data_IF_900762978039
#
_entry.id   IF_900762978039
#
_cell.length_a   1.000
_cell.length_b   1.000
_cell.length_c   1.000
_cell.angle_alpha   90.00
_cell.angle_beta   90.00
_cell.angle_gamma   90.00
#
_symmetry.space_group_name_H-M   'P 1'
#
loop_
_entity.id
_entity.type
_entity.pdbx_description
1 polymer ?
#
# COMPACT_ATOMS: atom_id res chain seq x y z
N UNK A 1 12.40 -63.20 -2.00
CA UNK A 1 12.82 -64.03 -2.83
C UNK A 1 12.99 -64.33 -4.36
N UNK A 2 14.16 -64.48 -4.74
CA UNK A 2 15.05 -64.00 -6.00
C UNK A 2 14.31 -64.59 -7.14
N UNK A 3 13.75 -63.96 -8.27
CA UNK A 3 14.99 -64.31 -9.64
C UNK A 3 14.70 -63.59 -11.19
N UNK A 4 15.70 -62.78 -11.49
CA UNK A 4 15.80 -62.18 -12.96
C UNK A 4 15.97 -63.39 -13.48
N UNK A 5 15.75 -63.35 -15.09
CA UNK A 5 16.77 -63.81 -15.93
C UNK A 5 15.99 -62.45 -17.38
N UNK A 6 16.65 -61.85 -18.34
CA UNK A 6 17.39 -61.38 -19.23
C UNK A 6 16.36 -61.99 -20.41
N UNK A 7 16.83 -61.31 -22.07
CA UNK A 7 18.22 -60.88 -22.25
C UNK A 7 17.74 -59.99 -23.43
N UNK A 8 18.85 -58.94 -23.51
CA UNK A 8 19.03 -57.99 -25.08
C UNK A 8 18.33 -58.05 -26.06
N UNK A 9 18.54 -56.81 -26.98
CA UNK A 9 19.06 -56.64 -28.84
C UNK A 9 18.33 -55.56 -28.85
N UNK A 10 17.95 -54.77 -29.81
CA UNK A 10 19.86 -53.92 -29.95
C UNK A 10 19.50 -53.66 -31.68
N UNK A 11 18.97 -52.26 -31.70
CA UNK A 11 19.59 -51.42 -33.17
C UNK A 11 19.88 -49.64 -32.48
N UNK A 12 20.92 -49.49 -33.08
CA UNK A 12 21.84 -48.38 -33.44
C UNK A 12 20.44 -47.46 -34.60
N UNK A 13 20.38 -46.77 -33.86
CA UNK A 13 20.51 -45.19 -35.73
C UNK A 13 21.17 -44.41 -34.81
N UNK A 14 22.52 -43.90 -35.37
CA UNK A 14 23.22 -42.93 -35.47
C UNK A 14 22.73 -42.27 -36.35
N UNK A 15 22.16 -40.92 -35.79
CA UNK A 15 22.06 -39.28 -36.87
C UNK A 15 22.50 -39.04 -36.18
N UNK A 16 23.65 -38.22 -36.31
CA UNK A 16 24.30 -36.99 -36.19
C UNK A 16 24.15 -36.30 -38.08
N UNK A 17 23.48 -35.20 -36.75
CA UNK A 17 23.05 -33.82 -37.88
C UNK A 17 23.77 -32.92 -37.02
N UNK A 18 25.05 -32.41 -37.37
CA UNK A 18 25.96 -31.20 -36.99
C UNK A 18 25.10 -30.11 -37.28
N UNK A 19 24.32 -29.50 -36.45
CA UNK A 19 24.10 -27.90 -37.14
C UNK A 19 25.38 -27.24 -36.12
N UNK A 20 26.34 -26.00 -36.76
CA UNK A 20 27.47 -25.45 -36.15
C UNK A 20 26.57 -24.43 -35.67
N UNK A 21 26.85 -23.66 -34.30
CA UNK A 21 27.06 -22.45 -34.19
C UNK A 21 25.70 -22.00 -33.06
N UNK A 22 25.67 -22.70 -31.94
CA UNK A 22 24.82 -21.68 -30.87
C UNK A 22 26.64 -21.50 -29.74
N UNK A 23 27.06 -20.38 -30.39
CA UNK A 23 27.93 -19.84 -28.85
C UNK A 23 27.44 -19.67 -27.63
N UNK A 24 27.33 -20.73 -27.18
CA UNK A 24 26.40 -20.61 -25.73
C UNK A 24 27.96 -19.51 -25.18
N UNK A 25 27.88 -18.30 -25.20
CA UNK A 25 28.64 -17.39 -23.65
C UNK A 25 27.75 -17.64 -22.55
N UNK A 26 28.60 -18.35 -22.03
CA UNK A 26 28.45 -18.70 -20.69
C UNK A 26 28.67 -17.42 -20.04
N UNK A 27 27.38 -16.55 -19.98
CA UNK A 27 27.46 -15.73 -18.97
C UNK A 27 27.43 -16.44 -17.29
N UNK A 28 28.58 -16.14 -16.78
CA UNK A 28 28.53 -16.36 -15.80
C UNK A 28 27.72 -15.84 -15.01
N UNK A 29 26.39 -15.93 -14.53
CA UNK A 29 25.72 -15.23 -13.56
C UNK A 29 26.05 -14.38 -12.36
N UNK A 30 26.90 -13.51 -12.55
CA UNK A 30 27.47 -13.04 -11.46
C UNK A 30 26.99 -13.43 -9.87
N UNK A 31 27.60 -14.50 -9.41
CA UNK A 31 26.82 -14.62 -7.95
C UNK A 31 26.90 -13.73 -7.19
N UNK A 32 25.57 -13.15 -6.58
CA UNK A 32 25.00 -12.46 -5.77
C UNK A 32 25.80 -12.93 -4.83
N UNK A 33 26.56 -12.33 -3.71
CA UNK A 33 26.78 -12.86 -2.75
C UNK A 33 25.70 -11.73 -1.46
N UNK A 34 25.49 -12.91 -0.49
CA UNK A 34 24.56 -12.45 0.49
C UNK A 34 24.87 -13.20 1.16
N UNK A 35 26.05 -12.73 2.58
CA UNK A 35 26.91 -13.67 3.51
C UNK A 35 25.74 -13.63 4.75
N UNK A 36 25.01 -12.54 5.12
CA UNK A 36 23.92 -12.82 6.24
C UNK A 36 22.97 -13.34 6.03
N UNK A 37 22.37 -13.02 4.57
CA UNK A 37 21.11 -14.14 4.29
C UNK A 37 20.17 -13.41 4.18
N UNK A 38 20.05 -11.75 4.80
CA UNK A 38 18.86 -11.18 4.76
C UNK A 38 18.01 -10.70 3.32
N UNK A 39 18.20 -11.01 2.22
CA UNK A 39 18.09 -10.87 1.14
C UNK A 39 18.42 -9.91 0.26
N UNK A 40 19.39 -9.08 0.72
CA UNK A 40 20.35 -7.97 -0.12
C UNK A 40 21.60 -8.69 -0.25
N UNK A 41 22.19 -8.08 -1.67
CA UNK A 41 23.08 -8.40 -1.60
C UNK A 41 24.61 -7.51 -0.80
N UNK A 42 25.77 -8.16 -0.92
CA UNK A 42 27.12 -7.45 0.20
C UNK A 42 27.09 -6.51 -0.64
N UNK A 43 27.24 -5.98 -2.10
CA UNK A 43 27.63 -4.96 -2.85
C UNK A 43 26.53 -3.59 -2.51
N UNK A 44 25.28 -4.18 -2.68
CA UNK A 44 24.39 -3.02 -2.55
C UNK A 44 24.62 -2.67 -0.99
N UNK A 45 24.66 -3.32 -0.26
CA UNK A 45 24.29 -2.91 1.26
C UNK A 45 25.74 -2.40 1.44
N UNK A 46 26.92 -2.43 0.90
CA UNK A 46 28.49 -1.90 0.60
C UNK A 46 28.27 -0.58 0.08
N UNK A 47 27.70 -0.44 -1.58
CA UNK A 47 27.61 0.69 -1.94
C UNK A 47 26.55 1.78 -0.99
N UNK A 48 25.33 1.76 0.24
CA UNK A 48 24.90 2.46 0.31
C UNK A 48 25.46 2.54 1.87
N UNK A 49 26.39 1.87 2.37
CA UNK A 49 27.37 1.58 3.90
C UNK A 49 26.50 1.51 5.09
N UNK A 50 25.26 0.31 4.68
CA UNK A 50 24.71 -0.26 4.67
C UNK A 50 25.10 -1.91 5.52
N UNK A 51 24.70 -1.77 6.92
CA UNK A 51 25.90 -3.22 7.98
C UNK A 51 24.32 -3.68 8.76
N UNK A 52 24.86 -5.05 9.04
CA UNK A 52 24.15 -6.28 10.32
C UNK A 52 23.00 -6.08 9.56
N UNK A 53 22.83 -7.63 10.04
CA UNK A 53 21.87 -8.99 9.85
C UNK A 53 20.16 -8.45 9.66
N UNK A 54 19.84 -7.17 10.36
CA UNK A 54 18.10 -6.60 10.71
C UNK A 54 18.45 -5.51 9.64
N UNK A 55 19.39 -5.33 9.11
CA UNK A 55 19.68 -3.84 8.24
C UNK A 55 18.13 -3.75 6.96
N UNK A 56 17.77 -5.41 6.43
CA UNK A 56 16.99 -5.69 5.05
C UNK A 56 15.48 -5.17 5.98
N UNK A 57 15.13 -5.42 7.52
CA UNK A 57 13.88 -4.63 7.99
C UNK A 57 14.10 -3.08 8.49
N UNK A 58 15.18 -2.53 8.25
CA UNK A 58 15.01 -1.13 8.53
C UNK A 58 14.71 -0.26 7.74
N UNK A 59 13.90 0.93 8.17
CA UNK A 59 13.66 1.74 6.92
C UNK A 59 14.73 3.25 7.42
N UNK A 60 15.73 2.99 6.22
CA UNK A 60 16.79 3.88 6.86
C UNK A 60 16.18 5.54 6.43
N UNK A 61 15.88 6.10 5.39
CA UNK A 61 15.61 7.56 5.03
C UNK A 61 13.61 7.57 5.51
N UNK A 62 13.29 6.91 5.73
CA UNK A 62 11.96 7.05 6.78
C UNK A 62 10.75 7.45 5.73
N UNK A 63 10.96 6.53 4.38
CA UNK A 63 9.61 6.67 3.56
C UNK A 63 8.63 5.81 3.56
N UNK A 64 8.92 4.73 4.59
CA UNK A 64 7.74 3.82 4.75
C UNK A 64 7.80 2.24 4.29
N UNK A 65 9.28 2.32 3.19
CA UNK A 65 9.80 0.91 2.80
C UNK A 65 11.28 0.98 3.28
N UNK A 66 11.21 -0.78 3.62
CA UNK A 66 12.32 -1.09 3.90
C UNK A 66 12.99 -1.36 3.31
N UNK A 67 14.32 -1.66 3.33
CA UNK A 67 16.07 -1.56 2.90
C UNK A 67 15.47 -2.56 1.84
N UNK A 68 14.78 -3.78 2.16
CA UNK A 68 14.84 -5.09 1.52
C UNK A 68 14.02 -4.55 0.25
N UNK A 69 12.81 -4.37 0.91
CA UNK A 69 11.88 -3.26 -0.34
C UNK A 69 12.37 -2.94 -1.13
N UNK A 70 12.68 -1.53 -1.10
CA UNK A 70 13.89 -0.73 -1.88
C UNK A 70 15.18 -1.61 -2.37
N UNK A 71 15.48 -2.41 -2.15
CA UNK A 71 16.55 -3.42 -2.82
C UNK A 71 15.65 -3.77 -4.42
N UNK A 72 14.85 -4.69 -3.95
CA UNK A 72 13.84 -5.04 -4.95
C UNK A 72 13.25 -4.10 -5.88
N UNK A 73 13.05 -2.68 -5.49
CA UNK A 73 12.64 -1.74 -6.38
C UNK A 73 13.33 -0.75 -7.27
N UNK A 74 14.78 -1.43 -6.50
CA UNK A 74 16.51 -1.05 -7.10
C UNK A 74 15.84 1.21 -6.72
N UNK A 75 15.75 1.07 -5.41
CA UNK A 75 15.73 2.90 -5.08
C UNK A 75 17.45 2.79 -4.55
N UNK A 76 17.00 3.63 -3.56
CA UNK A 76 18.16 4.35 -2.50
C UNK A 76 17.39 4.88 -1.03
N UNK A 77 18.04 4.04 -0.36
CA UNK A 77 17.85 3.54 1.09
C UNK A 77 18.61 4.57 1.78
N UNK A 78 18.40 5.84 1.02
CA UNK A 78 18.80 6.95 2.12
C UNK A 78 18.38 8.14 1.62
N UNK A 79 17.53 8.07 0.65
CA UNK A 79 16.47 8.68 -0.04
C UNK A 79 14.93 8.76 -0.42
N UNK A 80 14.35 9.44 0.86
CA UNK A 80 13.33 8.89 1.13
C UNK A 80 12.28 9.52 -0.16
N UNK A 81 12.75 10.45 -1.54
CA UNK A 81 12.31 10.36 -2.69
C UNK A 81 13.75 10.00 -3.21
N UNK A 82 13.99 8.70 -4.42
CA UNK A 82 15.00 8.41 -4.91
C UNK A 82 15.03 9.80 -5.90
N UNK A 83 13.98 9.89 -6.45
CA UNK A 83 13.94 10.42 -8.27
C UNK A 83 13.53 11.91 -8.15
N UNK A 84 13.54 12.48 -6.71
CA UNK A 84 13.76 13.87 -6.46
C UNK A 84 12.31 14.51 -7.48
N UNK A 85 11.19 13.49 -7.71
CA UNK A 85 10.24 14.14 -7.98
C UNK A 85 9.04 15.18 -6.96
N UNK A 86 9.35 14.78 -5.73
CA UNK A 86 8.86 15.02 -4.59
C UNK A 86 7.08 14.28 -3.94
N UNK A 87 7.38 13.09 -4.47
CA UNK A 87 6.78 12.00 -4.11
C UNK A 87 7.87 10.95 -3.76
N UNK A 88 7.15 10.09 -1.96
CA UNK A 88 8.29 9.61 -1.76
C UNK A 88 8.30 8.31 -2.37
N UNK A 89 9.22 7.42 -2.17
CA UNK A 89 8.98 6.31 -2.75
C UNK A 89 8.13 5.54 -2.64
N UNK A 90 7.84 5.38 -1.37
CA UNK A 90 6.55 4.61 -0.44
C UNK A 90 5.26 4.51 -1.50
N UNK A 91 5.15 5.77 -1.68
CA UNK A 91 4.00 6.95 -2.59
C UNK A 91 4.32 6.49 -4.31
N UNK A 92 4.99 6.07 -4.47
CA UNK A 92 5.29 5.88 -6.01
C UNK A 92 4.40 4.27 -6.44
N UNK A 93 4.08 4.42 -7.71
CA UNK A 93 3.66 3.11 -8.25
C UNK A 93 4.70 2.36 -9.26
N UNK A 94 5.48 1.60 -8.88
CA UNK A 94 6.65 1.44 -9.97
C UNK A 94 6.30 -0.07 -11.06
N UNK A 95 5.44 -0.53 -10.69
CA UNK A 95 4.61 -0.94 -12.04
C UNK A 95 3.34 -0.43 -12.71
N UNK A 96 2.72 0.64 -12.50
CA UNK A 96 1.81 1.49 -13.06
C UNK A 96 1.06 0.22 -12.90
N UNK A 97 0.29 0.05 -11.96
CA UNK A 97 -1.12 -0.83 -12.27
C UNK A 97 -2.32 0.37 -11.17
N UNK A 98 -1.65 1.05 -10.61
CA UNK A 98 -3.01 2.20 -9.78
C UNK A 98 -2.81 2.19 -8.26
N UNK A 99 -2.03 0.90 -7.86
CA UNK A 99 -1.66 1.25 -6.22
C UNK A 99 -0.29 1.30 -6.04
N UNK A 100 0.07 2.00 -5.10
CA UNK A 100 1.45 2.88 -4.41
C UNK A 100 2.68 1.70 -4.06
N UNK A 101 3.82 1.58 -4.12
CA UNK A 101 4.05 0.17 -3.32
C UNK A 101 4.11 0.18 -2.56
N UNK A 102 3.86 1.10 -0.95
CA UNK A 102 3.78 0.93 0.30
C UNK A 102 2.30 0.31 0.56
N UNK A 103 0.72 1.04 -0.20
CA UNK A 103 0.21 0.27 -0.31
C UNK A 103 -0.15 -1.06 -0.82
N UNK A 104 0.59 -1.32 -1.61
CA UNK A 104 0.96 -2.73 -2.37
C UNK A 104 1.82 -4.07 -1.25
N UNK A 105 2.08 -3.30 -0.28
CA UNK A 105 2.86 -4.23 0.60
C UNK A 105 2.01 -4.23 1.85
N UNK A 106 1.06 -3.21 2.23
CA UNK A 106 0.23 -3.11 3.40
C UNK A 106 -1.21 -3.84 2.96
N UNK A 107 -1.99 -4.02 1.99
CA UNK A 107 -3.12 -4.79 1.10
C UNK A 107 -1.68 -6.13 0.68
N UNK A 108 -0.39 -6.80 0.68
CA UNK A 108 0.27 -7.93 0.47
C UNK A 108 0.04 -7.75 -0.46
N UNK A 109 -0.26 -7.28 -1.92
CA UNK A 109 0.25 -7.36 -3.27
C UNK A 109 1.63 -7.46 -3.54
N UNK A 110 2.11 -6.82 -4.78
CA UNK A 110 3.38 -7.20 -4.91
C UNK A 110 3.94 -6.20 -5.80
N UNK A 111 4.32 -4.97 -5.18
CA UNK A 111 5.21 -3.45 -6.10
C UNK A 111 6.09 -3.71 -7.33
N UNK A 112 6.56 -5.29 -8.05
CA UNK A 112 7.23 -5.21 -8.87
C UNK A 112 6.33 -5.96 -9.68
N UNK A 113 5.10 -5.92 -10.03
CA UNK A 113 4.45 -7.06 -10.66
C UNK A 113 3.08 -6.89 -10.63
N UNK A 114 2.05 -6.01 -11.81
CA UNK A 114 1.37 -5.40 -12.02
C UNK A 114 -0.37 -6.15 -12.15
N UNK A 115 -0.09 -7.43 -11.23
CA UNK A 115 -0.97 -8.50 -11.39
C UNK A 115 -0.36 -9.15 -10.84
N UNK A 116 -0.80 -9.69 -9.33
CA UNK A 116 0.35 -9.88 -8.27
C UNK A 116 -0.08 -11.83 -8.32
N UNK A 117 -1.25 -11.57 -8.72
CA UNK A 117 -2.16 -13.09 -8.25
C UNK A 117 -2.21 -14.41 -9.80
N UNK A 118 -2.09 -13.35 -10.91
CA UNK A 118 -1.60 -13.94 -12.38
C UNK A 118 -3.23 -13.94 -13.14
N UNK A 119 -4.39 -13.56 -12.13
CA UNK A 119 -5.34 -14.05 -13.11
C UNK A 119 -5.66 -12.93 -14.97
N UNK A 120 -4.88 -11.93 -14.49
CA UNK A 120 -4.86 -11.14 -15.95
C UNK A 120 -5.74 -9.70 -15.51
N UNK A 121 -6.22 -9.27 -14.30
CA UNK A 121 -6.64 -7.96 -13.73
C UNK A 121 -5.41 -7.74 -13.12
N UNK A 122 -5.53 -6.69 -13.30
CA UNK A 122 -4.63 -5.60 -12.52
C UNK A 122 -4.86 -5.06 -11.31
N UNK A 123 -3.65 -5.29 -10.25
CA UNK A 123 -4.36 -5.33 -8.79
C UNK A 123 -5.10 -3.95 -8.52
N UNK A 124 -4.60 -2.96 -9.30
CA UNK A 124 -5.01 -1.17 -8.89
C UNK A 124 -6.83 -1.49 -9.57
N UNK A 125 -6.95 -2.56 -10.26
CA UNK A 125 -8.28 -2.60 -10.92
C UNK A 125 -9.22 -4.39 -10.73
N UNK A 126 -8.21 -4.45 -9.76
CA UNK A 126 -9.34 -5.53 -8.45
C UNK A 126 -10.06 -5.45 -7.73
N UNK A 127 -10.73 -6.31 -7.32
CA UNK A 127 -11.53 -5.53 -5.48
C UNK A 127 -11.55 -6.56 -4.54
N UNK A 128 -11.21 -6.53 -3.31
CA UNK A 128 -10.75 -6.81 -2.29
C UNK A 128 -12.30 -7.92 -1.67
N UNK A 129 -11.86 -8.78 -0.99
CA UNK A 129 -13.07 -9.42 -0.48
C UNK A 129 -14.40 -8.76 0.16
N UNK A 130 -14.32 -7.52 0.21
CA UNK A 130 -14.97 -6.41 0.67
C UNK A 130 -15.89 -5.29 -0.59
N UNK A 131 -14.85 -6.06 -1.83
CA UNK A 131 -15.76 -5.48 -2.98
C UNK A 131 -15.47 -4.09 -3.53
N UNK A 132 -14.60 -3.43 -2.43
CA UNK A 132 -14.05 -2.54 -3.02
C UNK A 132 -12.26 -2.55 -3.51
N UNK A 133 -12.24 -1.50 -5.08
CA UNK A 133 -11.12 -1.57 -5.40
C UNK A 133 -9.73 -1.10 -4.86
N UNK A 134 -8.59 -2.07 -4.72
CA UNK A 134 -7.72 -1.83 -4.45
C UNK A 134 -7.07 -0.37 -4.52
N UNK A 135 -7.32 0.22 -5.57
CA UNK A 135 -7.11 1.78 -5.66
C UNK A 135 -7.49 2.62 -4.58
N UNK A 136 -8.43 1.98 -4.91
CA UNK A 136 -9.69 2.82 -4.13
C UNK A 136 -9.51 2.77 -2.40
N UNK A 137 -8.97 1.88 -2.01
CA UNK A 137 -8.84 1.42 -0.18
C UNK A 137 -8.19 2.70 -0.12
N UNK A 138 -8.91 3.26 1.39
CA UNK A 138 -8.13 4.18 2.45
C UNK A 138 -7.32 3.30 3.40
N UNK A 139 -5.86 3.42 3.10
CA UNK A 139 -4.82 2.89 4.06
C UNK A 139 -4.31 3.41 5.60
N UNK A 140 -4.62 4.80 5.77
CA UNK A 140 -4.45 5.56 6.53
C UNK A 140 -5.54 6.61 6.42
N UNK A 141 -6.33 7.40 7.51
CA UNK A 141 -7.03 7.88 8.20
C UNK A 141 -7.00 8.55 9.32
N UNK A 142 -6.30 9.74 9.46
CA UNK A 142 -5.83 9.90 10.99
C UNK A 142 -7.44 11.61 10.88
N UNK A 143 -8.24 11.63 12.11
CA UNK A 143 -9.09 12.46 12.39
C UNK A 143 -8.90 12.78 13.66
N UNK A 144 -8.91 14.35 13.74
CA UNK A 144 -8.65 15.04 15.25
C UNK A 144 -9.90 16.23 15.27
N UNK A 145 -11.01 16.23 15.78
CA UNK A 145 -12.27 16.74 16.24
C UNK A 145 -12.15 17.65 17.51
N UNK A 146 -11.90 19.10 18.17
CA UNK A 146 -12.58 19.46 18.40
C UNK A 146 -13.73 20.97 18.68
N UNK A 147 -15.18 20.24 19.61
CA UNK A 147 -16.27 20.76 19.57
C UNK A 147 -16.00 22.44 20.83
N UNK A 148 -16.60 23.13 20.15
CA UNK A 148 -16.65 24.39 21.49
C UNK A 148 -16.96 24.31 22.78
N UNK A 149 -17.24 22.90 22.88
CA UNK A 149 -17.79 22.88 24.52
C UNK A 149 -15.64 22.17 25.11
N UNK A 150 -14.72 22.22 23.95
CA UNK A 150 -13.72 21.40 24.37
C UNK A 150 -13.48 20.17 24.44
N UNK A 151 -14.56 19.21 23.78
CA UNK A 151 -14.48 18.17 23.80
C UNK A 151 -13.82 17.64 22.66
N UNK A 152 -13.09 16.58 22.53
CA UNK A 152 -12.63 16.05 21.59
C UNK A 152 -12.56 14.63 21.58
N UNK A 153 -12.45 14.23 19.81
CA UNK A 153 -12.49 12.99 18.92
C UNK A 153 -11.08 13.20 18.35
N UNK A 154 -10.32 11.73 18.24
CA UNK A 154 -9.38 11.29 17.82
C UNK A 154 -9.96 9.94 17.17
N UNK A 155 -9.18 10.06 15.87
CA UNK A 155 -10.00 8.51 14.89
C UNK A 155 -8.73 8.34 14.56
N UNK A 156 -7.79 7.31 14.52
CA UNK A 156 -6.99 6.44 13.64
C UNK A 156 -7.09 5.28 13.07
N UNK A 157 -7.62 5.01 12.10
CA UNK A 157 -7.80 3.76 10.87
C UNK A 157 -6.61 3.62 10.46
N UNK A 158 -5.89 2.75 10.15
CA UNK A 158 -4.36 2.18 9.27
C UNK A 158 -4.71 0.83 9.37
N UNK A 159 -4.29 0.67 8.15
CA UNK A 159 -4.20 -0.71 6.84
C UNK A 159 -2.82 -1.15 7.39
N UNK A 160 -2.13 -2.14 7.83
CA UNK A 160 -0.81 -2.48 8.12
C UNK A 160 -0.90 -3.83 8.08
N UNK A 161 -0.35 -4.94 6.88
CA UNK A 161 0.17 -6.14 6.50
C UNK A 161 -1.48 -6.77 6.42
N UNK A 162 -2.22 -6.71 5.87
CA UNK A 162 -3.54 -6.93 5.77
C UNK A 162 -4.31 -7.56 6.87
N UNK A 163 -4.30 -6.46 7.66
CA UNK A 163 -4.95 -6.04 9.03
C UNK A 163 -5.19 -4.24 9.08
N UNK A 164 -6.20 -4.29 9.45
CA UNK A 164 -6.88 -3.03 10.01
C UNK A 164 -7.34 -2.86 11.29
N UNK A 165 -6.39 -1.54 11.27
CA UNK A 165 -6.46 -1.14 13.07
C UNK A 165 -7.25 0.24 13.20
N UNK A 166 -8.22 0.20 14.01
CA UNK A 166 -9.23 1.03 14.38
C UNK A 166 -9.06 1.88 15.94
N UNK A 167 -8.38 2.90 16.08
CA UNK A 167 -8.92 3.41 17.26
C UNK A 167 -9.42 4.85 17.28
N UNK A 168 -10.44 4.72 18.53
CA UNK A 168 -11.11 5.76 18.57
C UNK A 168 -10.76 6.25 20.12
N UNK A 169 -10.80 7.77 20.31
CA UNK A 169 -11.01 8.49 21.67
C UNK A 169 -12.14 9.42 21.49
N UNK A 170 -12.84 9.18 22.31
CA UNK A 170 -14.26 10.54 22.18
C UNK A 170 -15.03 10.86 23.06
N UNK A 171 -14.81 11.97 23.41
CA UNK A 171 -15.12 12.65 24.43
C UNK A 171 -16.32 13.07 24.34
N UNK A 172 -16.67 13.32 23.36
CA UNK A 172 -18.06 13.70 22.82
C UNK A 172 -19.32 12.44 23.09
N UNK A 173 -19.15 11.41 23.12
CA UNK A 173 -19.70 10.18 23.26
C UNK A 173 -20.87 9.93 21.92
N UNK A 174 -20.31 10.45 20.89
CA UNK A 174 -21.30 10.32 19.69
C UNK A 174 -20.78 9.59 18.72
N UNK A 175 -19.31 9.35 18.90
CA UNK A 175 -18.62 8.36 17.41
C UNK A 175 -18.21 7.28 18.44
N UNK A 176 -18.62 6.24 17.34
CA UNK A 176 -18.76 4.94 17.52
C UNK A 176 -17.45 4.22 16.15
N UNK A 177 -17.38 3.08 16.25
CA UNK A 177 -16.57 2.07 15.56
C UNK A 177 -17.55 2.02 14.31
N UNK A 178 -18.97 1.83 14.36
CA UNK A 178 -19.65 1.96 13.44
C UNK A 178 -20.07 2.85 12.48
N UNK A 179 -19.78 4.04 13.11
CA UNK A 179 -19.52 5.55 12.35
C UNK A 179 -18.68 5.35 11.55
N UNK A 180 -17.74 5.42 12.86
CA UNK A 180 -16.60 5.63 11.81
C UNK A 180 -15.82 4.55 10.39
N UNK A 181 -16.65 3.57 10.52
CA UNK A 181 -16.52 1.61 9.67
C UNK A 181 -17.16 2.39 8.61
N UNK A 182 -18.52 2.98 8.67
CA UNK A 182 -19.29 3.13 7.73
C UNK A 182 -18.83 4.79 6.82
N UNK A 183 -17.76 5.49 7.52
CA UNK A 183 -16.94 7.07 6.86
C UNK A 183 -16.24 6.18 6.01
N UNK A 184 -15.32 5.46 6.31
CA UNK A 184 -14.17 4.62 5.91
C UNK A 184 -14.73 3.98 4.25
N UNK A 185 -16.28 3.41 4.68
CA UNK A 185 -16.72 2.82 3.33
C UNK A 185 -16.93 3.99 2.52
N UNK A 186 -17.50 4.91 3.08
CA UNK A 186 -17.91 6.07 2.70
C UNK A 186 -16.99 6.73 1.00
N UNK A 187 -15.56 6.90 2.37
CA UNK A 187 -14.58 7.31 1.68
C UNK A 187 -13.78 6.60 0.42
N UNK A 188 -14.60 5.85 0.43
CA UNK A 188 -13.77 4.57 -0.62
C UNK A 188 -14.38 4.76 -2.11
N UNK A 189 -16.26 4.76 -2.09
CA UNK A 189 -16.83 4.95 -3.25
C UNK A 189 -17.07 6.14 -3.26
N UNK A 190 -17.14 6.82 -4.29
CA UNK A 190 -16.14 7.07 -5.24
C UNK A 190 -14.78 7.59 -4.85
N UNK A 191 -13.55 7.06 -5.14
CA UNK A 191 -12.47 7.16 -4.57
C UNK A 191 -12.41 9.01 -5.01
N UNK A 192 -12.48 9.53 -6.07
CA UNK A 192 -12.49 10.50 -6.13
C UNK A 192 -13.18 11.78 -5.72
N UNK A 193 -13.71 11.55 -4.14
CA UNK A 193 -14.21 12.64 -3.35
C UNK A 193 -13.08 13.43 -3.01
N UNK A 194 -13.06 15.01 -3.29
CA UNK A 194 -13.38 16.53 -3.01
C UNK A 194 -13.27 16.43 -1.39
N UNK A 195 -12.22 17.76 -1.08
CA UNK A 195 -12.50 18.10 0.15
C UNK A 195 -13.69 18.32 0.78
N UNK A 196 -14.58 18.92 -0.05
CA UNK A 196 -16.02 19.63 0.60
C UNK A 196 -17.04 18.16 0.52
N UNK A 197 -16.84 16.64 -0.73
CA UNK A 197 -17.68 15.57 -0.03
C UNK A 197 -17.01 14.74 1.05
N UNK A 198 -15.80 15.01 1.00
CA UNK A 198 -15.09 14.18 2.58
C UNK A 198 -16.37 15.48 3.86
N UNK A 199 -15.68 15.98 4.36
CA UNK A 199 -16.32 17.31 4.47
C UNK A 199 -18.13 16.69 5.16
N UNK A 200 -18.24 16.96 3.75
CA UNK A 200 -20.44 16.23 3.67
C UNK A 200 -20.20 14.88 5.10
N UNK A 201 -19.62 14.13 4.03
CA UNK A 201 -19.83 12.53 4.53
C UNK A 201 -18.96 12.32 6.09
N UNK A 202 -18.25 13.78 6.75
CA UNK A 202 -17.96 13.72 8.34
C UNK A 202 -19.39 14.02 8.82
N UNK A 203 -19.89 15.03 8.58
CA UNK A 203 -20.81 15.74 9.36
C UNK A 203 -22.36 14.63 9.26
N UNK A 204 -22.23 14.16 8.25
CA UNK A 204 -23.50 13.39 7.59
C UNK A 204 -23.42 11.79 8.60
N UNK A 205 -22.28 11.71 8.43
CA UNK A 205 -22.23 9.94 9.38
C UNK A 205 -21.32 10.31 10.76
N UNK A 206 -20.91 11.08 10.92
CA UNK A 206 -20.87 11.54 12.40
C UNK A 206 -21.61 12.36 13.66
N UNK A 207 -22.51 13.02 12.59
CA UNK A 207 -23.54 13.92 13.20
C UNK A 207 -23.36 14.77 14.81
N UNK A 208 -21.98 15.48 14.33
CA UNK A 208 -21.57 16.33 15.33
C UNK A 208 -22.65 17.68 15.28
N UNK A 209 -23.14 18.46 16.42
CA UNK A 209 -23.87 19.42 16.32
C UNK A 209 -23.41 20.81 16.72
N UNK A 210 -23.70 22.13 16.09
CA UNK A 210 -23.33 22.90 16.69
C UNK A 210 -21.53 23.32 16.25
N UNK A 211 -20.61 24.03 16.37
CA UNK A 211 -19.60 24.51 16.00
C UNK A 211 -18.40 23.81 16.90
N UNK A 212 -17.35 23.22 15.54
CA UNK A 212 -16.54 22.11 15.46
C UNK A 212 -15.17 22.44 14.84
N UNK A 213 -14.08 22.27 15.19
CA UNK A 213 -12.77 22.47 14.13
C UNK A 213 -12.42 21.08 13.89
N UNK A 214 -12.16 20.64 12.66
CA UNK A 214 -11.73 19.33 12.37
C UNK A 214 -10.21 19.53 11.65
N UNK A 215 -9.16 18.50 12.12
CA UNK A 215 -8.21 18.42 11.20
C UNK A 215 -8.59 16.90 10.62
N UNK A 216 -7.88 16.37 9.29
CA UNK A 216 -7.90 15.26 8.46
C UNK A 216 -7.08 15.39 8.15
N UNK A 217 -6.62 14.06 7.95
CA UNK A 217 -5.81 13.00 6.80
C UNK A 217 -6.20 11.96 6.22
N UNK A 218 -6.29 11.68 5.16
CA UNK A 218 -6.39 10.68 4.60
C UNK A 218 -5.73 10.02 3.35
N UNK A 219 -5.11 8.46 3.33
CA UNK A 219 -4.42 8.27 2.11
C UNK A 219 -4.66 7.11 1.85
N UNK A 220 -4.99 7.62 0.40
CA UNK A 220 -5.58 6.37 -0.45
C UNK A 220 -4.62 5.04 -1.44
N UNK A 221 -4.99 4.23 -1.77
CA UNK A 221 -4.16 3.23 -1.78
C UNK A 221 -3.53 3.94 -3.38
N UNK A 222 -4.02 4.88 -4.42
CA UNK A 222 -3.43 5.09 -5.30
C UNK A 222 -2.21 6.23 -5.39
N UNK A 223 -2.11 6.28 -3.70
CA UNK A 223 -1.34 7.75 -3.62
C UNK A 223 -1.60 9.01 -3.54
N UNK A 224 -3.25 9.19 -3.67
CA UNK A 224 -4.48 10.62 -3.51
C UNK A 224 -3.76 10.37 -1.70
N UNK A 225 -3.64 12.08 -1.28
CA UNK A 225 -3.60 12.54 -0.21
C UNK A 225 -4.77 13.12 0.03
N UNK A 226 -5.58 13.64 0.93
CA UNK A 226 -6.58 14.52 1.34
C UNK A 226 -6.27 15.31 2.85
N UNK A 227 -6.03 16.27 2.55
CA UNK A 227 -5.91 17.36 4.44
C UNK A 227 -6.44 18.13 4.32
N UNK A 228 -7.44 18.19 5.49
CA UNK A 228 -8.37 19.15 5.64
C UNK A 228 -7.59 20.00 6.73
N UNK A 229 -8.07 20.93 7.33
CA UNK A 229 -7.81 21.36 8.51
C UNK A 229 -9.09 22.86 8.24
N UNK A 230 -9.84 23.00 9.03
CA UNK A 230 -11.36 23.51 8.62
C UNK A 230 -12.32 23.78 10.23
N UNK A 231 -12.72 25.20 10.34
CA UNK A 231 -13.79 25.73 11.40
C UNK A 231 -15.13 25.17 10.92
N UNK A 232 -15.67 24.73 11.09
CA UNK A 232 -17.18 24.23 10.76
C UNK A 232 -18.29 24.57 11.61
N UNK A 233 -19.27 24.45 11.14
CA UNK A 233 -20.79 24.77 12.02
C UNK A 233 -22.30 24.18 11.44
N UNK A 234 -22.63 23.20 12.02
CA UNK A 234 -23.61 22.41 11.43
C UNK A 234 -24.62 23.64 11.04
N UNK A 235 -25.23 23.73 9.72
CA UNK A 235 -25.99 24.98 9.29
C UNK A 235 -27.31 24.00 9.33
N UNK A 236 -27.83 24.16 10.45
CA UNK A 236 -29.12 23.95 10.79
C UNK A 236 -30.10 25.03 10.93
N UNK A 237 -30.06 26.41 10.37
CA UNK A 237 -30.59 26.88 10.52
C UNK A 237 -30.77 28.13 8.84
N UNK A 238 -31.75 27.56 8.21
CA UNK A 238 -31.89 28.22 6.55
C UNK A 238 -33.18 27.99 6.75
N UNK A 239 -34.07 29.21 7.60
CA UNK A 239 -35.52 29.90 6.82
C UNK A 239 -36.37 29.09 6.10
N UNK A 240 -37.76 28.70 7.13
CA UNK A 240 -39.10 28.79 7.01
C UNK A 240 -38.92 30.36 6.91
N UNK A 241 -39.00 31.01 5.59
CA UNK A 241 -39.85 32.12 5.45
C UNK A 241 -41.27 31.87 4.90
N UNK A 242 -41.78 32.51 5.86
CA UNK A 242 -43.26 32.55 6.00
C UNK A 242 -43.67 33.02 4.72
N UNK A 243 -44.22 32.92 3.73
CA UNK A 243 -45.21 32.69 2.73
C UNK A 243 -46.68 33.23 3.17
N UNK A 244 -47.05 34.09 4.13
CA UNK A 244 -48.46 34.46 4.37
C UNK A 244 -48.84 35.40 2.90
#
# INVERSE_FOLDING_TARGET
>A
MRNMKKLFIGVLSLSLLFSAGLTTADAKAKKVVDKNKNGIDDKWEKKYKLKGKNIAAQDNDKDGLTNLIEYKLNLNPKSADTNKNKKLDGQEDKDKDGVSNLAEIELGLNPTNPDTDKDKIKDGKEKGKDGVQYSNKVVDLEIEIETADDKKVTVDYKVKKKKTTLKIKDTTGTVTNAKVTALVKELQEPNSKTQQEVVTAILDILKFEGKFSVELEVEYADGKEIEIEDELEDEDDDDEKDED
#
